data_IF_126275103061
#
_entry.id   IF_126275103061
#
_cell.length_a   1.000
_cell.length_b   1.000
_cell.length_c   1.000
_cell.angle_alpha   90.00
_cell.angle_beta   90.00
_cell.angle_gamma   90.00
#
_symmetry.space_group_name_H-M   'P 1'
#
loop_
_entity.id
_entity.type
_entity.pdbx_description
1 polymer ?
#
# COMPACT_ATOMS: atom_id res chain seq x y z
N UNK A 1 10.59 31.78 5.84
CA UNK A 1 10.14 31.20 4.45
C UNK A 1 8.73 29.98 4.85
N UNK A 2 7.39 29.59 4.44
CA UNK A 2 6.66 28.95 4.21
C UNK A 2 6.93 27.38 4.62
N UNK A 3 8.17 27.08 3.70
CA UNK A 3 8.57 26.04 3.29
C UNK A 3 9.32 25.31 4.76
N UNK A 4 10.00 26.19 5.16
CA UNK A 4 10.94 25.50 6.69
C UNK A 4 10.09 25.04 7.82
N UNK A 5 9.06 26.22 7.85
CA UNK A 5 7.35 25.92 8.52
C UNK A 5 7.18 24.59 8.86
N UNK A 6 6.71 24.43 7.40
CA UNK A 6 5.69 23.10 6.55
C UNK A 6 6.73 21.61 7.05
N UNK A 7 7.92 21.68 7.11
CA UNK A 7 9.10 21.00 7.20
C UNK A 7 9.13 20.52 8.44
N UNK A 8 9.72 21.46 9.14
CA UNK A 8 9.69 21.34 10.31
C UNK A 8 8.56 20.88 11.78
N UNK A 9 6.93 21.42 10.87
CA UNK A 9 6.01 20.77 11.57
C UNK A 9 5.81 19.05 11.39
N UNK A 10 6.33 18.93 10.17
CA UNK A 10 6.28 17.43 9.67
C UNK A 10 7.52 16.59 10.01
N UNK A 11 8.63 17.48 10.52
CA UNK A 11 9.89 16.60 11.43
C UNK A 11 9.20 16.61 12.88
N UNK A 12 8.78 17.30 13.67
CA UNK A 12 7.88 17.26 15.03
C UNK A 12 7.36 15.97 15.26
N UNK A 13 5.67 15.71 14.00
CA UNK A 13 5.12 15.23 14.61
C UNK A 13 5.82 13.48 13.50
N UNK A 14 6.36 13.29 13.13
CA UNK A 14 7.53 11.95 12.88
C UNK A 14 8.11 11.74 14.01
N UNK A 15 8.56 12.80 14.49
CA UNK A 15 9.73 12.56 15.90
C UNK A 15 8.57 11.86 16.94
N UNK A 16 7.56 12.88 17.58
CA UNK A 16 6.46 12.25 18.76
C UNK A 16 5.65 10.79 18.20
N UNK A 17 5.51 10.38 16.95
CA UNK A 17 5.01 9.18 16.21
C UNK A 17 6.34 7.67 16.65
N UNK A 18 7.44 8.19 16.49
CA UNK A 18 8.84 7.52 16.22
C UNK A 18 9.12 7.04 17.63
N UNK A 19 9.05 8.33 18.78
CA UNK A 19 9.41 8.26 20.13
C UNK A 19 7.90 7.23 21.05
N UNK A 20 6.84 7.73 20.54
CA UNK A 20 5.82 6.95 21.19
C UNK A 20 5.63 5.32 20.96
N UNK A 21 5.88 5.24 19.44
CA UNK A 21 6.31 3.92 19.31
C UNK A 21 7.25 2.73 20.05
N UNK A 22 8.44 3.19 20.12
CA UNK A 22 9.53 3.21 20.70
C UNK A 22 9.04 2.85 22.25
N UNK A 23 8.65 3.85 23.20
CA UNK A 23 8.23 3.81 24.33
C UNK A 23 7.60 2.63 24.78
N UNK A 24 6.25 2.60 24.05
CA UNK A 24 4.84 1.61 24.09
C UNK A 24 5.35 0.37 23.59
N UNK A 25 5.58 0.05 22.92
CA UNK A 25 6.50 -0.91 22.39
C UNK A 25 7.36 -1.74 23.21
N UNK A 26 8.19 -0.88 23.83
CA UNK A 26 9.57 -1.16 24.94
C UNK A 26 8.32 -1.74 25.70
N UNK A 27 7.64 -1.07 26.46
CA UNK A 27 7.21 -1.24 27.62
C UNK A 27 5.87 -2.83 27.73
N UNK A 28 5.64 -3.04 26.23
CA UNK A 28 4.77 -3.88 25.96
C UNK A 28 5.85 -5.08 25.97
N UNK A 29 6.90 -5.15 25.55
CA UNK A 29 8.20 -5.91 25.37
C UNK A 29 8.31 -7.00 26.52
N UNK A 30 8.50 -5.40 28.12
CA UNK A 30 9.10 -6.05 29.50
C UNK A 30 7.67 -6.60 29.77
N UNK A 31 6.59 -6.23 30.03
CA UNK A 31 5.41 -6.74 30.74
C UNK A 31 5.03 -8.27 29.97
N UNK A 32 5.13 -8.40 28.80
CA UNK A 32 5.46 -9.60 27.81
C UNK A 32 6.64 -10.44 28.24
N UNK A 33 7.73 -10.19 28.42
CA UNK A 33 8.86 -10.82 28.55
C UNK A 33 9.12 -11.90 27.63
N UNK A 34 9.16 -11.96 26.62
CA UNK A 34 9.43 -13.02 25.57
C UNK A 34 10.90 -13.64 25.63
N UNK A 35 11.28 -14.61 25.29
CA UNK A 35 12.55 -15.91 25.43
C UNK A 35 12.79 -15.84 23.92
N UNK A 36 12.06 -15.73 23.27
CA UNK A 36 11.73 -16.36 21.47
C UNK A 36 10.75 -15.18 21.00
N UNK A 37 11.59 -15.28 19.33
CA UNK A 37 10.28 -15.00 18.39
C UNK A 37 8.95 -15.62 18.44
N UNK A 38 9.18 -16.73 18.36
CA UNK A 38 7.89 -18.15 18.86
C UNK A 38 6.83 -17.01 19.85
N UNK A 39 6.99 -16.92 20.35
CA UNK A 39 6.39 -16.03 22.00
C UNK A 39 5.83 -15.21 21.51
N UNK A 40 6.33 -13.81 20.44
CA UNK A 40 5.45 -12.98 19.64
C UNK A 40 4.73 -13.41 18.49
N UNK A 41 4.86 -14.72 18.17
CA UNK A 41 3.78 -14.86 17.23
C UNK A 41 3.05 -15.83 17.52
N UNK A 42 3.13 -16.43 19.10
CA UNK A 42 2.08 -16.82 19.87
C UNK A 42 0.92 -15.86 20.28
N UNK A 43 1.73 -14.56 21.09
CA UNK A 43 1.22 -14.00 21.20
C UNK A 43 -0.63 -12.85 20.83
N UNK A 44 -1.33 -12.44 21.46
CA UNK A 44 -2.46 -12.71 20.97
C UNK A 44 -2.85 -11.30 20.15
N UNK A 45 -1.82 -10.15 20.92
CA UNK A 45 -2.21 -8.84 20.56
C UNK A 45 -0.81 -7.86 19.38
N UNK A 46 -0.65 -7.40 18.86
CA UNK A 46 0.24 -6.55 18.33
C UNK A 46 1.28 -6.03 19.79
N UNK A 47 2.63 -6.28 19.48
CA UNK A 47 3.58 -5.95 20.39
C UNK A 47 4.02 -4.69 19.82
N UNK A 48 4.65 -4.11 18.53
CA UNK A 48 5.04 -2.89 17.90
C UNK A 48 3.72 -2.23 17.56
N UNK A 49 3.11 -1.37 18.38
CA UNK A 49 2.10 -0.07 18.75
C UNK A 49 2.32 1.38 18.99
N UNK A 50 1.50 2.33 18.45
CA UNK A 50 1.14 3.34 19.06
C UNK A 50 0.85 3.26 20.44
N UNK A 51 1.13 4.17 21.55
CA UNK A 51 0.04 4.77 23.04
C UNK A 51 -1.23 4.47 22.67
N UNK A 52 -2.62 4.06 23.04
CA UNK A 52 -3.67 4.18 23.14
C UNK A 52 -4.11 6.04 22.55
N UNK A 53 -3.45 6.62 23.55
CA UNK A 53 -3.94 8.13 23.39
C UNK A 53 -3.09 8.44 21.58
N UNK A 54 -2.27 8.47 21.53
CA UNK A 54 -1.79 8.64 20.03
C UNK A 54 -2.55 7.96 19.37
N UNK A 55 -2.67 7.05 19.20
CA UNK A 55 -3.47 5.57 18.17
C UNK A 55 -5.16 6.59 17.78
N UNK A 56 -5.55 7.54 19.10
CA UNK A 56 -6.98 8.21 19.41
C UNK A 56 -6.56 9.42 18.52
N UNK A 57 -5.56 10.30 18.43
CA UNK A 57 -5.12 11.58 17.86
C UNK A 57 -4.92 11.04 16.53
N UNK A 58 -4.14 10.21 15.93
CA UNK A 58 -3.79 9.13 14.53
C UNK A 58 -5.15 9.07 13.81
N UNK A 59 -6.20 8.64 14.56
CA UNK A 59 -7.49 8.39 13.97
C UNK A 59 -8.13 9.75 13.12
N UNK A 60 -7.89 10.98 14.34
CA UNK A 60 -8.72 12.01 13.82
C UNK A 60 -7.64 12.67 12.37
N UNK A 61 -6.81 12.31 12.14
CA UNK A 61 -5.83 13.22 11.31
C UNK A 61 -6.30 11.58 9.88
N UNK A 62 -6.01 10.77 10.09
CA UNK A 62 -6.78 10.04 9.35
C UNK A 62 -7.95 10.09 8.84
N UNK A 63 -9.54 10.36 9.52
CA UNK A 63 -10.61 10.83 9.42
C UNK A 63 -10.02 12.06 8.07
N UNK A 64 -9.50 13.35 8.78
CA UNK A 64 -9.29 14.64 8.27
C UNK A 64 -8.70 14.23 6.18
N UNK A 65 -7.76 13.60 6.45
CA UNK A 65 -7.02 13.07 5.36
C UNK A 65 -8.06 12.27 4.61
N UNK A 66 -8.55 11.24 4.76
CA UNK A 66 -9.68 10.74 3.70
C UNK A 66 -10.46 11.71 3.50
N UNK A 67 -11.24 12.64 4.43
CA UNK A 67 -12.25 13.69 4.16
C UNK A 67 -11.51 14.65 2.66
N UNK A 68 -10.46 15.08 3.59
CA UNK A 68 -10.03 16.41 2.29
C UNK A 68 -9.35 15.62 1.37
N UNK A 69 -8.19 14.92 1.70
CA UNK A 69 -7.49 14.44 0.12
C UNK A 69 -7.63 13.49 -0.45
N UNK A 70 -7.99 12.04 -0.01
CA UNK A 70 -8.14 10.94 -0.83
C UNK A 70 -9.67 10.88 -1.21
N UNK A 71 -10.55 11.67 -1.02
CA UNK A 71 -11.87 12.09 -1.69
C UNK A 71 -11.93 13.38 -2.40
N UNK A 72 -10.87 13.96 -2.47
CA UNK A 72 -10.59 15.39 -3.38
C UNK A 72 -11.20 14.65 -4.94
N UNK A 73 -11.88 15.53 -5.95
CA UNK A 73 -12.42 15.19 -6.66
C UNK A 73 -11.84 14.27 -7.66
N UNK A 74 -10.21 15.30 -8.03
CA UNK A 74 -9.29 15.02 -8.84
C UNK A 74 -8.59 13.54 -8.67
N UNK A 75 -8.85 13.33 -7.09
CA UNK A 75 -7.89 11.81 -6.94
C UNK A 75 -8.86 11.03 -7.25
N UNK A 76 -10.09 11.19 -7.20
CA UNK A 76 -11.42 10.03 -7.54
C UNK A 76 -11.20 9.85 -9.00
N UNK A 77 -11.07 10.85 -10.01
CA UNK A 77 -11.34 10.82 -11.26
C UNK A 77 -9.84 9.99 -11.53
N UNK A 78 -8.66 10.57 -11.28
CA UNK A 78 -7.77 9.71 -11.52
C UNK A 78 -7.41 8.49 -10.79
N UNK A 79 -8.38 7.76 -9.99
CA UNK A 79 -8.32 6.45 -9.21
C UNK A 79 -9.49 6.06 -10.59
N UNK A 80 -10.29 6.11 -10.98
CA UNK A 80 -11.14 5.78 -11.55
C UNK A 80 -10.94 5.45 -12.87
N UNK A 81 -9.91 6.10 -13.73
CA UNK A 81 -9.51 6.44 -14.78
C UNK A 81 -8.19 5.01 -14.91
N UNK A 82 -7.47 4.95 -13.54
CA UNK A 82 -6.27 3.96 -13.64
C UNK A 82 -7.54 2.56 -13.18
N UNK A 83 -8.21 2.64 -12.43
CA UNK A 83 -9.14 1.93 -12.89
C UNK A 83 -9.80 0.87 -13.88
N UNK A 84 -10.02 1.54 -14.62
CA UNK A 84 -10.36 1.09 -15.99
C UNK A 84 -9.23 0.66 -16.79
N UNK A 85 -7.83 1.46 -16.53
CA UNK A 85 -6.96 0.79 -17.61
C UNK A 85 -6.24 -0.30 -16.80
N UNK A 86 -6.21 -0.86 -15.59
CA UNK A 86 -6.14 -2.03 -15.04
C UNK A 86 -7.20 -3.28 -15.35
N UNK A 87 -8.29 -3.06 -15.69
CA UNK A 87 -9.67 -4.13 -15.95
C UNK A 87 -9.11 -4.56 -17.52
N UNK A 88 -8.72 -3.42 -18.27
CA UNK A 88 -8.82 -3.25 -19.41
C UNK A 88 -7.63 -4.25 -19.86
N UNK A 89 -6.33 -3.99 -19.37
CA UNK A 89 -4.98 -4.48 -19.30
C UNK A 89 -5.38 -6.43 -19.23
N UNK A 90 -5.74 -5.77 -18.20
CA UNK A 90 -5.98 -7.10 -17.16
C UNK A 90 -7.14 -8.25 -18.17
N UNK A 91 -7.65 -7.95 -18.79
CA UNK A 91 -8.79 -8.28 -19.99
C UNK A 91 -7.86 -8.71 -21.01
N UNK A 92 -7.18 -7.32 -21.56
CA UNK A 92 -6.45 -8.42 -22.83
C UNK A 92 -5.19 -9.11 -22.85
N UNK A 93 -4.83 -9.35 -21.80
CA UNK A 93 -3.71 -10.04 -21.58
C UNK A 93 -3.97 -11.30 -21.28
N UNK A 94 -5.77 -11.68 -20.61
CA UNK A 94 -6.23 -12.74 -20.66
C UNK A 94 -7.04 -13.63 -21.87
N UNK A 95 -7.35 -12.26 -22.67
CA UNK A 95 -7.45 -12.67 -24.01
C UNK A 95 -6.34 -13.52 -25.28
N UNK A 96 -4.96 -12.83 -24.64
CA UNK A 96 -3.91 -12.60 -25.56
C UNK A 96 -2.99 -13.20 -24.82
N UNK A 97 -2.56 -13.94 -23.97
CA UNK A 97 -1.86 -13.96 -23.14
C UNK A 97 -0.15 -14.68 -23.50
N UNK A 98 -0.15 -14.24 -25.51
CA UNK A 98 1.44 -14.11 -26.03
C UNK A 98 1.61 -12.27 -25.92
N UNK A 99 0.72 -11.67 -25.59
CA UNK A 99 1.07 -10.09 -25.49
C UNK A 99 2.27 -10.11 -23.85
N UNK A 100 1.94 -10.65 -23.30
CA UNK A 100 2.46 -11.35 -22.28
C UNK A 100 3.91 -11.12 -22.84
N UNK A 101 5.14 -10.88 -21.83
CA UNK A 101 6.56 -10.95 -22.04
C UNK A 101 6.93 -12.51 -22.05
N UNK A 102 7.77 -13.06 -22.33
CA UNK A 102 7.97 -14.57 -22.31
C UNK A 102 8.50 -14.78 -20.46
N UNK A 103 9.41 -13.83 -20.12
CA UNK A 103 9.90 -14.11 -18.68
C UNK A 103 8.55 -13.63 -17.42
N UNK A 104 7.45 -12.98 -17.79
CA UNK A 104 6.01 -13.08 -17.38
C UNK A 104 5.03 -14.08 -17.93
N UNK A 105 5.05 -15.04 -18.57
CA UNK A 105 3.79 -16.23 -19.09
C UNK A 105 3.96 -17.04 -17.61
N UNK A 106 2.82 -17.23 -17.58
CA UNK A 106 2.93 -18.68 -16.40
C UNK A 106 3.23 -19.94 -16.87
N UNK A 107 4.24 -20.29 -16.09
CA UNK A 107 4.98 -21.71 -15.09
C UNK A 107 4.19 -22.89 -15.86
N UNK A 108 2.89 -22.93 -15.36
CA UNK A 108 1.99 -23.71 -15.29
C UNK A 108 0.57 -23.23 -16.34
N UNK A 109 -0.02 -24.47 -16.96
CA UNK A 109 -1.13 -24.32 -17.85
C UNK A 109 -2.41 -24.41 -16.61
N UNK A 110 -3.09 -22.81 -17.16
CA UNK A 110 -4.55 -22.88 -16.03
C UNK A 110 -5.08 -21.54 -16.21
N UNK A 111 -6.08 -21.56 -16.06
CA UNK A 111 -6.93 -20.25 -15.69
C UNK A 111 -6.22 -19.69 -15.16
N UNK A 112 -6.34 -20.01 -13.74
CA UNK A 112 -5.85 -19.02 -11.99
C UNK A 112 -3.87 -19.03 -12.56
N UNK A 113 -3.56 -20.11 -13.12
CA UNK A 113 -2.05 -19.54 -13.26
C UNK A 113 -1.78 -18.24 -14.51
N UNK A 114 -2.28 -18.45 -15.30
CA UNK A 114 -2.65 -17.08 -16.14
C UNK A 114 -3.09 -15.89 -15.91
N UNK A 115 -4.26 -16.05 -14.32
CA UNK A 115 -4.47 -14.72 -14.15
C UNK A 115 -3.81 -14.21 -13.27
N UNK A 116 -2.62 -15.00 -12.53
CA UNK A 116 -1.66 -15.00 -11.26
C UNK A 116 -0.58 -14.04 -12.03
N UNK A 117 -0.38 -14.67 -13.16
CA UNK A 117 1.06 -14.19 -14.46
C UNK A 117 0.84 -12.87 -14.67
N UNK A 118 -0.81 -12.43 -15.28
CA UNK A 118 -1.30 -11.30 -15.27
C UNK A 118 -1.28 -10.22 -14.43
N UNK A 119 -1.87 -10.82 -13.41
CA UNK A 119 -1.99 -10.20 -11.95
C UNK A 119 -0.60 -9.05 -11.51
N UNK A 120 0.29 -10.18 -11.35
CA UNK A 120 1.94 -10.09 -11.02
C UNK A 120 2.57 -8.70 -11.70
N UNK A 121 2.12 -9.76 -13.36
CA UNK A 121 3.07 -8.20 -14.45
C UNK A 121 2.12 -6.90 -14.33
N UNK A 122 1.18 -6.71 -14.00
CA UNK A 122 -0.04 -5.40 -14.12
C UNK A 122 0.63 -4.86 -12.77
N UNK A 123 0.82 -5.39 -11.68
CA UNK A 123 1.13 -5.12 -10.17
C UNK A 123 2.62 -4.23 -10.61
N UNK A 124 3.20 -5.00 -11.12
CA UNK A 124 4.98 -4.83 -11.43
C UNK A 124 4.57 -3.54 -12.57
N UNK A 125 4.13 -3.06 -13.06
CA UNK A 125 3.87 -1.51 -13.64
C UNK A 125 4.00 -0.54 -13.05
N UNK A 126 4.58 0.26 -13.38
CA UNK A 126 4.51 2.34 -13.10
C UNK A 126 3.61 2.57 -13.86
N UNK A 127 2.42 3.53 -13.19
CA UNK A 127 1.43 4.03 -13.92
C UNK A 127 1.80 4.63 -15.08
N UNK A 128 3.17 5.41 -15.51
CA UNK A 128 3.43 5.82 -16.61
C UNK A 128 3.38 4.88 -18.10
N UNK A 129 3.99 3.46 -17.57
CA UNK A 129 4.24 2.29 -18.24
C UNK A 129 2.61 1.83 -18.48
N UNK A 130 1.87 1.85 -17.28
CA UNK A 130 0.28 1.13 -17.51
C UNK A 130 -0.14 1.78 -18.59
N UNK A 131 -0.35 3.29 -18.44
CA UNK A 131 -0.80 3.81 -19.72
C UNK A 131 -0.46 3.84 -20.98
N UNK A 132 1.04 3.36 -21.27
CA UNK A 132 1.35 3.39 -22.58
C UNK A 132 1.21 1.88 -23.22
N UNK A 133 0.83 0.88 -22.13
CA UNK A 133 0.49 -0.63 -22.35
C UNK A 133 -0.86 -0.50 -22.87
N UNK A 134 -1.86 0.21 -22.49
CA UNK A 134 -3.13 0.26 -22.36
C UNK A 134 -3.21 1.07 -23.66
N UNK A 135 -2.66 2.09 -24.18
CA UNK A 135 -2.89 2.69 -25.83
C UNK A 135 -2.25 2.23 -26.50
N UNK A 136 -1.16 0.82 -26.19
CA UNK A 136 -1.14 0.10 -27.79
C UNK A 136 -2.06 -1.25 -27.85
N UNK A 137 -2.77 -1.74 -26.52
CA UNK A 137 -3.30 -3.01 -26.91
C UNK A 137 -4.72 -3.23 -26.05
N UNK A 138 -5.20 -2.06 -25.67
CA UNK A 138 -6.56 -2.08 -25.48
C UNK A 138 -7.50 -1.00 -26.14
N UNK A 139 -6.75 -0.14 -26.92
CA UNK A 139 -7.61 0.66 -27.57
C UNK A 139 -8.24 0.33 -29.23
#
# INVERSE_FOLDING_TARGET
APDRRRHEALRRVFGIMVEDVVTESQKRLTALAPKSAQDIRNHTAPVIQFSGSLFAQLKDIRVFLFTRMYRHPEVIEMRDRTGTVVRDLFKTYISSPELLPENRRADQPGKTALARAVADYIAGMTDRFAFQEHEKHCT
#
